data_IF_452344912889
#
_entry.id   IF_452344912889
#
_cell.length_a   1.000
_cell.length_b   1.000
_cell.length_c   1.000
_cell.angle_alpha   90.00
_cell.angle_beta   90.00
_cell.angle_gamma   90.00
#
_symmetry.space_group_name_H-M   'P 1'
#
loop_
_entity.id
_entity.type
_entity.pdbx_description
1 polymer ?
#
# COMPACT_ATOMS: atom_id res chain seq x y z
N UNK A 1 24.39 -57.52 -55.81
CA UNK A 1 24.72 -56.88 -54.44
C UNK A 1 24.89 -55.65 -54.54
N UNK A 2 23.60 -54.57 -54.14
CA UNK A 2 23.39 -53.49 -53.87
C UNK A 2 24.48 -52.92 -52.95
N UNK A 3 25.20 -51.50 -52.59
CA UNK A 3 26.07 -51.42 -51.34
C UNK A 3 25.39 -50.48 -51.00
N UNK A 4 24.71 -50.26 -49.38
CA UNK A 4 24.57 -49.43 -49.10
C UNK A 4 25.14 -48.38 -48.48
N UNK A 5 25.11 -46.97 -49.17
CA UNK A 5 26.20 -45.68 -48.20
C UNK A 5 25.59 -45.08 -46.70
N UNK A 6 25.61 -45.68 -45.80
CA UNK A 6 25.49 -45.01 -44.25
C UNK A 6 26.28 -43.53 -44.08
N UNK A 7 25.40 -42.55 -44.81
CA UNK A 7 25.98 -41.26 -44.52
C UNK A 7 25.90 -40.70 -42.95
N UNK A 8 26.95 -40.69 -42.66
CA UNK A 8 26.94 -40.43 -40.70
C UNK A 8 26.92 -39.31 -40.60
N UNK A 9 25.68 -38.31 -40.56
CA UNK A 9 25.85 -36.45 -39.62
C UNK A 9 26.15 -36.83 -38.76
N UNK A 10 27.48 -36.02 -38.61
CA UNK A 10 27.76 -35.57 -37.00
C UNK A 10 27.18 -34.33 -36.96
N UNK A 11 25.68 -34.37 -36.36
CA UNK A 11 25.18 -32.41 -35.38
C UNK A 11 26.43 -32.62 -34.69
N UNK A 12 27.12 -31.55 -34.72
CA UNK A 12 27.90 -30.67 -33.82
C UNK A 12 27.00 -29.93 -33.21
N UNK A 13 26.26 -29.94 -31.78
CA UNK A 13 25.14 -28.97 -31.10
C UNK A 13 26.25 -28.35 -30.13
N UNK A 14 26.89 -27.17 -30.70
CA UNK A 14 27.54 -26.10 -30.13
C UNK A 14 26.67 -25.35 -28.85
N UNK A 15 26.49 -26.03 -27.82
CA UNK A 15 26.20 -25.52 -26.52
C UNK A 15 27.11 -24.12 -26.41
N UNK A 16 26.61 -23.39 -26.97
CA UNK A 16 26.67 -21.99 -26.17
C UNK A 16 26.00 -21.69 -24.93
N UNK A 17 26.96 -22.28 -24.07
CA UNK A 17 26.75 -21.83 -22.37
C UNK A 17 26.77 -20.40 -22.47
N UNK A 18 25.60 -19.41 -22.78
CA UNK A 18 25.73 -18.43 -22.53
C UNK A 18 26.57 -18.29 -21.24
N UNK A 19 27.58 -17.16 -20.60
CA UNK A 19 27.99 -16.63 -19.46
C UNK A 19 26.60 -15.91 -19.31
N UNK A 20 25.89 -16.14 -18.19
CA UNK A 20 25.05 -15.47 -17.45
C UNK A 20 26.10 -15.04 -16.55
N UNK A 21 26.65 -13.86 -17.05
CA UNK A 21 27.00 -12.55 -16.28
C UNK A 21 25.72 -11.98 -15.17
N UNK A 22 26.32 -12.27 -14.08
CA UNK A 22 25.16 -12.36 -12.96
C UNK A 22 24.72 -10.83 -13.33
N UNK A 23 23.59 -10.27 -13.12
CA UNK A 23 23.48 -8.41 -13.06
C UNK A 23 23.89 -7.94 -11.84
N UNK A 24 24.78 -6.89 -12.06
CA UNK A 24 25.38 -6.19 -11.09
C UNK A 24 24.13 -6.08 -9.80
N UNK A 25 24.07 -6.30 -8.90
CA UNK A 25 23.51 -6.10 -7.40
C UNK A 25 22.88 -4.65 -7.39
N UNK A 26 21.82 -4.39 -8.07
CA UNK A 26 21.66 -3.11 -7.56
C UNK A 26 22.27 -2.37 -6.15
N UNK A 27 22.66 -1.12 -6.31
CA UNK A 27 23.42 -0.31 -5.23
C UNK A 27 22.54 0.21 -4.24
N UNK A 28 22.53 1.00 -3.20
CA UNK A 28 21.77 1.73 -2.55
C UNK A 28 21.44 3.21 -3.15
N UNK A 29 22.27 3.66 -4.08
CA UNK A 29 22.02 4.86 -4.72
C UNK A 29 20.84 4.41 -5.74
N UNK A 30 20.89 3.79 -6.53
CA UNK A 30 20.37 3.10 -7.85
C UNK A 30 18.80 2.77 -6.93
N UNK A 31 18.91 2.56 -6.00
CA UNK A 31 17.50 1.88 -5.48
C UNK A 31 16.41 2.77 -4.73
N UNK A 32 17.45 3.87 -3.87
CA UNK A 32 16.97 5.40 -3.93
C UNK A 32 16.39 6.20 -5.33
N UNK A 33 17.04 5.81 -6.36
CA UNK A 33 16.68 6.19 -7.59
C UNK A 33 15.50 6.37 -8.46
N UNK A 34 15.11 4.76 -7.77
CA UNK A 34 13.19 4.66 -8.04
C UNK A 34 12.49 5.56 -7.50
N UNK A 35 13.10 5.92 -6.71
CA UNK A 35 11.88 7.06 -6.13
C UNK A 35 11.45 8.35 -6.66
N UNK A 36 10.02 8.96 -6.79
CA UNK A 36 9.96 10.29 -7.68
C UNK A 36 9.35 10.71 -6.42
N UNK A 37 9.92 11.56 -5.80
CA UNK A 37 9.47 12.33 -4.45
C UNK A 37 9.68 11.15 -3.57
N UNK A 38 8.28 10.82 -2.84
CA UNK A 38 8.01 10.20 -1.80
C UNK A 38 7.24 8.66 -2.49
N UNK A 39 7.19 8.66 -3.47
CA UNK A 39 6.45 6.99 -4.41
C UNK A 39 7.46 7.26 -5.03
N UNK A 40 7.03 5.55 -5.27
CA UNK A 40 7.67 4.58 -5.93
C UNK A 40 7.55 5.05 -7.76
N UNK A 41 8.32 5.25 -8.62
CA UNK A 41 8.54 5.65 -9.81
C UNK A 41 8.62 4.53 -10.92
N UNK A 42 8.64 3.45 -10.38
CA UNK A 42 8.65 2.64 -11.95
C UNK A 42 7.39 1.88 -12.06
N UNK A 43 8.13 1.56 -13.85
CA UNK A 43 6.67 1.23 -14.08
C UNK A 43 5.85 0.03 -13.91
N UNK A 44 4.71 -0.13 -14.27
CA UNK A 44 3.33 -1.17 -14.34
C UNK A 44 3.71 -2.29 -15.15
N UNK A 45 4.77 -3.08 -14.98
CA UNK A 45 5.69 -4.40 -15.67
C UNK A 45 6.43 -5.03 -15.20
N UNK A 46 6.79 -6.08 -15.47
CA UNK A 46 7.58 -7.26 -15.41
C UNK A 46 8.88 -6.41 -14.72
N UNK A 47 8.98 -5.62 -15.40
CA UNK A 47 10.41 -4.45 -15.63
C UNK A 47 10.80 -4.05 -14.02
N UNK A 48 9.33 -3.65 -14.15
CA UNK A 48 9.03 -2.56 -12.96
C UNK A 48 9.05 -3.49 -11.59
N UNK A 49 8.51 -4.64 -11.47
CA UNK A 49 8.70 -5.60 -10.32
C UNK A 49 10.13 -5.93 -10.26
N UNK A 50 10.93 -6.28 -11.06
CA UNK A 50 12.36 -6.75 -11.34
C UNK A 50 12.71 -5.34 -10.35
N UNK A 51 13.18 -4.42 -10.82
CA UNK A 51 13.85 -3.50 -10.17
C UNK A 51 13.29 -3.15 -8.86
N UNK A 52 11.98 -3.16 -8.60
CA UNK A 52 11.35 -3.16 -6.89
C UNK A 52 11.54 -4.15 -6.14
N UNK A 53 12.05 -5.70 -6.39
CA UNK A 53 13.06 -6.27 -5.74
C UNK A 53 14.25 -6.24 -5.68
N UNK A 54 14.50 -5.93 -6.78
CA UNK A 54 16.28 -5.43 -6.28
C UNK A 54 16.20 -4.30 -5.64
N UNK A 55 15.63 -3.28 -5.46
CA UNK A 55 15.65 -2.04 -4.52
C UNK A 55 15.54 -2.41 -3.03
N UNK A 56 14.33 -3.52 -2.55
CA UNK A 56 14.40 -4.25 -1.55
C UNK A 56 15.22 -5.10 -1.05
N UNK A 57 15.86 -5.68 -1.94
CA UNK A 57 17.34 -6.51 -1.41
C UNK A 57 18.36 -5.56 -1.16
N UNK A 58 18.84 -4.28 -2.03
CA UNK A 58 19.84 -3.56 -1.92
C UNK A 58 19.34 -2.35 -0.27
N UNK A 59 17.91 -2.28 0.04
CA UNK A 59 17.91 -1.58 1.01
C UNK A 59 18.10 -2.77 2.15
N UNK A 60 17.78 -3.93 1.86
CA UNK A 60 17.98 -5.19 2.77
C UNK A 60 19.58 -5.37 3.25
N UNK A 61 20.79 -5.24 2.48
CA UNK A 61 22.16 -5.20 1.98
C UNK A 61 22.42 -4.27 2.96
N UNK A 62 21.69 -2.64 2.42
CA UNK A 62 22.22 -1.49 3.20
C UNK A 62 22.11 -1.33 4.34
N UNK A 63 21.24 -2.42 5.47
CA UNK A 63 20.83 -2.19 6.64
C UNK A 63 21.71 -3.48 7.10
N UNK A 64 22.15 -4.76 6.38
CA UNK A 64 23.37 -5.70 7.19
C UNK A 64 22.16 -6.80 7.91
N UNK A 65 20.74 -6.95 6.99
CA UNK A 65 19.38 -7.92 7.20
C UNK A 65 19.79 -9.32 7.12
N UNK A 66 20.46 -10.27 8.12
CA UNK A 66 20.62 -11.71 7.96
C UNK A 66 19.49 -11.98 7.07
N UNK A 67 20.24 -13.14 6.41
CA UNK A 67 19.34 -13.82 5.03
C UNK A 67 18.44 -14.39 6.72
N UNK A 68 18.91 -15.07 7.58
CA UNK A 68 18.31 -15.70 8.42
C UNK A 68 17.33 -14.80 9.29
N UNK A 69 17.24 -13.63 9.49
CA UNK A 69 15.86 -13.24 10.20
C UNK A 69 14.75 -13.30 9.53
N UNK A 70 13.86 -13.52 10.47
CA UNK A 70 12.24 -13.67 9.96
C UNK A 70 12.02 -12.02 10.25
N UNK A 71 12.04 -11.76 8.70
CA UNK A 71 11.25 -10.46 8.63
C UNK A 71 8.99 -10.41 8.67
N UNK A 72 9.42 -11.50 8.48
CA UNK A 72 7.48 -11.39 8.83
C UNK A 72 7.35 -11.21 10.81
N UNK A 73 8.23 -11.78 11.49
CA UNK A 73 7.99 -11.08 12.93
C UNK A 73 8.33 -9.78 13.57
N UNK A 74 7.03 -9.37 13.69
CA UNK A 74 7.48 -7.58 14.22
C UNK A 74 8.53 -7.66 15.47
N UNK A 75 8.87 -8.72 16.44
CA UNK A 75 9.26 -9.22 17.48
C UNK A 75 10.75 -9.46 17.04
N UNK A 76 10.89 -10.26 16.11
CA UNK A 76 12.33 -10.37 15.07
C UNK A 76 13.39 -9.01 15.06
N UNK A 77 12.11 -8.72 13.95
CA UNK A 77 12.73 -7.16 13.33
C UNK A 77 12.70 -6.30 14.48
N UNK A 78 12.06 -6.35 15.64
CA UNK A 78 11.78 -5.18 16.82
C UNK A 78 13.66 -5.25 17.30
N UNK A 79 13.66 -7.10 17.76
CA UNK A 79 14.84 -7.47 18.23
C UNK A 79 16.37 -6.32 17.19
N UNK A 80 16.20 -7.14 15.95
CA UNK A 80 17.32 -6.15 15.29
C UNK A 80 18.08 -4.77 15.26
N UNK A 81 19.62 -5.08 15.26
CA UNK A 81 20.00 -3.46 15.91
C UNK A 81 19.83 -2.77 14.42
N UNK A 82 19.80 -1.61 14.03
CA UNK A 82 19.20 -0.62 13.20
C UNK A 82 20.18 0.79 13.98
N UNK A 83 21.02 1.55 13.12
CA UNK A 83 21.47 2.60 13.34
C UNK A 83 20.89 3.91 12.56
N UNK A 84 20.60 4.51 13.83
CA UNK A 84 19.33 6.23 13.44
C UNK A 84 19.47 6.60 12.53
N UNK A 85 21.02 6.60 11.83
CA UNK A 85 21.16 7.06 10.37
C UNK A 85 20.03 6.36 9.38
N UNK A 86 19.61 5.21 9.42
CA UNK A 86 19.14 4.41 8.45
C UNK A 86 17.59 4.16 8.55
N UNK A 87 17.00 5.35 9.58
CA UNK A 87 15.32 5.13 9.90
C UNK A 87 14.64 5.78 8.55
N UNK A 88 15.18 6.42 7.43
CA UNK A 88 15.04 6.51 6.30
C UNK A 88 14.61 5.06 5.74
N UNK A 89 15.87 4.47 5.50
CA UNK A 89 15.69 3.29 4.65
C UNK A 89 14.98 1.89 5.32
N UNK A 90 14.64 2.22 6.71
CA UNK A 90 13.16 1.50 6.79
C UNK A 90 11.95 1.88 6.31
N UNK A 91 11.83 3.19 6.46
CA UNK A 91 10.38 3.56 6.04
C UNK A 91 10.63 3.18 4.30
N UNK A 92 11.36 3.35 3.45
CA UNK A 92 11.21 3.15 1.86
C UNK A 92 11.60 1.52 1.86
N UNK A 93 11.95 1.06 2.88
CA UNK A 93 11.80 -0.38 2.86
C UNK A 93 10.33 -1.14 2.85
N UNK A 94 9.87 -0.57 4.03
CA UNK A 94 8.49 -0.79 4.63
C UNK A 94 7.77 -0.52 3.37
N UNK A 95 7.68 0.87 2.68
CA UNK A 95 6.93 1.04 1.55
C UNK A 95 7.14 -0.36 0.39
N UNK A 96 8.49 -0.06 0.32
CA UNK A 96 8.87 -1.16 -1.00
C UNK A 96 7.80 -2.36 -0.91
N UNK A 97 7.67 -2.75 0.22
CA UNK A 97 7.35 -4.51 0.53
C UNK A 97 5.87 -4.52 0.83
N UNK A 98 4.90 -2.79 0.72
CA UNK A 98 3.91 -2.63 0.66
C UNK A 98 3.55 -2.69 -0.72
N UNK A 99 4.42 -2.11 -1.64
CA UNK A 99 4.33 -1.57 -3.24
C UNK A 99 4.19 -2.76 -3.70
N UNK A 100 5.26 -3.98 -3.50
CA UNK A 100 5.56 -5.38 -4.23
C UNK A 100 3.85 -6.38 -3.61
N UNK A 101 3.40 -6.31 -2.70
CA UNK A 101 2.49 -6.96 -2.50
C UNK A 101 1.42 -6.04 -2.99
N UNK A 102 0.83 -4.99 -2.76
CA UNK A 102 -0.22 -4.36 -3.19
C UNK A 102 -0.54 -4.70 -4.59
N UNK A 103 0.33 -4.50 -5.90
CA UNK A 103 0.66 -4.46 -6.75
C UNK A 103 1.22 -5.65 -8.17
N UNK A 104 2.32 -5.83 -7.73
CA UNK A 104 2.50 -7.01 -8.18
C UNK A 104 2.45 -8.79 -7.87
N UNK A 105 1.68 -9.32 -6.40
CA UNK A 105 1.57 -10.26 -5.95
C UNK A 105 -0.16 -10.44 -5.97
N UNK A 106 -0.54 -11.67 -6.71
CA UNK A 106 -2.17 -12.35 -5.97
C UNK A 106 -2.45 -12.10 -4.76
N UNK A 107 -3.58 -12.12 -4.31
CA UNK A 107 -4.24 -12.28 -2.85
C UNK A 107 -3.78 -13.83 -2.66
N UNK A 108 -2.85 -13.86 -1.71
CA UNK A 108 -2.75 -14.99 -0.97
C UNK A 108 -1.96 -14.90 0.09
N UNK A 109 -1.17 -16.12 0.52
CA UNK A 109 -0.14 -16.19 1.72
C UNK A 109 1.18 -15.48 1.32
N UNK A 110 1.69 -15.59 0.37
CA UNK A 110 2.51 -14.50 -0.44
C UNK A 110 2.33 -13.02 -0.26
N UNK A 111 1.44 -12.93 -0.69
CA UNK A 111 1.15 -11.68 -0.67
C UNK A 111 1.22 -10.67 0.89
N UNK A 112 0.37 -11.64 1.66
CA UNK A 112 0.33 -11.79 3.20
C UNK A 112 1.71 -11.42 3.81
N UNK A 113 2.58 -12.18 3.35
CA UNK A 113 3.49 -12.50 4.23
C UNK A 113 4.62 -11.25 3.71
N UNK A 114 4.25 -10.33 2.38
CA UNK A 114 4.89 -9.19 2.28
C UNK A 114 4.67 -7.86 3.25
N UNK A 115 2.95 -7.65 2.75
CA UNK A 115 2.51 -6.80 4.55
C UNK A 115 3.00 -6.92 5.57
N UNK A 116 2.76 -8.20 6.35
CA UNK A 116 3.47 -8.48 7.48
C UNK A 116 5.22 -8.35 7.73
N UNK A 117 5.65 -8.52 6.51
CA UNK A 117 7.17 -7.86 6.52
C UNK A 117 7.44 -6.54 6.40
N UNK A 118 6.34 -5.64 5.43
CA UNK A 118 6.24 -4.38 5.51
C UNK A 118 5.82 -3.48 6.65
N UNK A 119 5.11 -4.34 7.18
CA UNK A 119 4.65 -3.70 8.40
C UNK A 119 5.72 -4.32 9.93
N UNK A 120 6.15 -5.34 9.82
CA UNK A 120 7.27 -5.19 10.99
C UNK A 120 8.58 -4.32 10.72
N UNK A 121 9.09 -3.69 9.32
CA UNK A 121 9.50 -2.95 9.45
C UNK A 121 9.33 -1.09 9.49
N UNK A 122 7.85 -0.76 9.37
CA UNK A 122 7.41 -0.12 9.63
C UNK A 122 7.61 0.20 11.11
N UNK A 123 6.95 -0.67 11.98
CA UNK A 123 6.71 -0.32 13.55
C UNK A 123 8.15 -0.44 13.83
N UNK A 124 9.35 -0.80 13.04
CA UNK A 124 10.64 -0.19 13.89
C UNK A 124 10.78 0.71 13.67
N UNK A 125 10.46 1.05 12.18
CA UNK A 125 10.97 2.74 12.44
C UNK A 125 10.19 3.72 13.16
N UNK A 126 9.36 3.26 13.75
CA UNK A 126 8.41 4.32 14.84
C UNK A 126 9.04 3.96 16.13
N UNK A 127 9.05 2.21 16.56
CA UNK A 127 10.27 2.39 17.92
C UNK A 127 11.79 2.79 17.92
N UNK A 128 11.91 3.15 16.73
CA UNK A 128 13.13 4.25 16.75
C UNK A 128 12.88 5.64 16.83
N UNK A 129 11.52 5.74 17.33
CA UNK A 129 11.83 7.04 18.22
C UNK A 129 11.61 6.51 19.55
N UNK A 130 12.47 7.25 20.57
CA UNK A 130 12.60 7.02 21.82
C UNK A 130 11.12 7.07 22.49
N UNK A 131 10.62 8.46 22.09
CA UNK A 131 9.38 8.67 23.22
C UNK A 131 7.82 8.22 22.91
N UNK A 132 7.87 7.78 21.00
CA UNK A 132 7.09 6.49 20.71
C UNK A 132 7.52 5.19 21.61
N UNK A 133 8.59 4.66 21.29
CA UNK A 133 8.69 3.31 22.19
C UNK A 133 8.40 3.52 23.80
N UNK A 134 8.41 4.22 24.32
CA UNK A 134 8.35 4.47 25.50
C UNK A 134 6.60 4.87 26.26
N UNK A 135 6.72 5.30 25.12
CA UNK A 135 5.02 5.54 25.00
C UNK A 135 4.11 4.41 25.18
N UNK A 136 4.34 3.65 24.08
CA UNK A 136 3.89 2.68 24.02
C UNK A 136 3.93 1.49 24.91
N UNK A 137 4.94 1.62 25.59
CA UNK A 137 5.34 0.26 26.51
C UNK A 137 4.53 0.85 28.29
N UNK A 138 4.53 2.18 28.58
CA UNK A 138 4.07 2.32 30.08
C UNK A 138 2.66 2.63 29.84
N UNK A 139 1.95 1.86 29.51
CA UNK A 139 0.88 1.55 29.53
C UNK A 139 0.46 0.83 31.36
N UNK A 140 -0.95 0.95 31.81
CA UNK A 140 -1.31 0.23 32.73
C UNK A 140 -1.64 -1.19 32.20
N UNK A 141 -1.64 -2.18 32.33
CA UNK A 141 -2.26 -3.35 32.28
C UNK A 141 -3.69 -3.46 31.98
N UNK A 142 -4.39 -3.13 31.01
CA UNK A 142 -6.07 -3.23 30.48
C UNK A 142 -6.06 -2.01 29.48
N UNK A 143 -5.25 -0.95 29.21
CA UNK A 143 -5.20 0.56 28.55
C UNK A 143 -4.01 0.60 27.30
N UNK A 144 -4.00 -0.68 26.87
CA UNK A 144 -2.70 -0.62 25.59
C UNK A 144 -3.00 -0.02 24.19
N UNK A 145 -4.27 -0.05 24.44
CA UNK A 145 -5.03 1.11 22.69
C UNK A 145 -4.58 2.63 22.95
N UNK A 146 -4.97 3.29 24.34
CA UNK A 146 -4.98 4.77 24.59
C UNK A 146 -3.10 5.05 24.80
N UNK A 147 -2.31 3.79 25.42
CA UNK A 147 -0.59 4.31 25.69
C UNK A 147 -0.35 4.66 23.84
N UNK A 148 -1.12 3.53 22.72
CA UNK A 148 -0.68 3.41 21.37
C UNK A 148 -0.99 4.98 20.68
N UNK A 149 -2.00 5.52 20.99
CA UNK A 149 -2.61 6.51 20.74
C UNK A 149 -1.72 8.04 20.77
N UNK A 150 -1.17 7.75 22.15
CA UNK A 150 -0.47 8.61 22.75
C UNK A 150 0.88 8.33 21.74
N UNK A 151 1.46 7.41 21.96
CA UNK A 151 2.74 7.36 21.00
C UNK A 151 2.81 7.62 19.83
N UNK A 152 1.56 7.35 18.63
CA UNK A 152 1.18 7.71 18.11
C UNK A 152 1.15 9.53 17.61
N UNK A 153 0.89 10.25 18.87
CA UNK A 153 0.68 11.59 19.11
C UNK A 153 2.09 12.15 19.10
N UNK A 154 3.10 11.43 19.90
CA UNK A 154 4.45 11.98 19.66
C UNK A 154 5.46 11.78 17.98
N UNK A 155 5.07 10.80 17.91
CA UNK A 155 5.58 10.71 16.07
C UNK A 155 5.60 11.52 15.32
N UNK A 156 6.51 12.14 14.41
CA UNK A 156 6.76 13.03 13.44
C UNK A 156 7.00 12.46 12.23
N UNK A 157 7.40 11.59 12.06
CA UNK A 157 8.05 10.76 10.91
C UNK A 157 6.77 10.18 10.38
N UNK A 158 6.60 11.25 8.96
CA UNK A 158 5.20 10.88 7.75
C UNK A 158 5.18 9.18 7.55
N UNK A 159 6.36 9.38 6.92
CA UNK A 159 6.67 8.32 5.93
C UNK A 159 6.39 6.60 7.09
N UNK A 160 7.28 6.99 8.42
CA UNK A 160 6.68 5.67 9.32
C UNK A 160 5.70 5.83 9.77
N UNK A 161 4.52 6.39 10.06
CA UNK A 161 2.97 5.98 10.55
C UNK A 161 2.99 5.96 8.69
N UNK A 162 2.80 6.86 8.34
CA UNK A 162 1.94 5.87 6.73
C UNK A 162 2.21 4.35 6.54
N UNK A 163 2.86 3.98 6.31
CA UNK A 163 3.28 2.75 5.88
C UNK A 163 3.64 1.82 6.93
N UNK A 164 3.80 2.45 7.89
CA UNK A 164 3.67 1.30 9.09
C UNK A 164 1.83 0.57 9.42
N UNK A 165 0.77 2.02 9.14
CA UNK A 165 -0.38 1.90 8.84
C UNK A 165 -0.72 1.11 7.87
N UNK A 166 -0.38 1.82 6.82
CA UNK A 166 -0.77 0.76 5.14
C UNK A 166 -0.75 -0.36 5.40
N UNK A 167 0.58 -1.29 5.30
CA UNK A 167 0.72 -2.36 5.63
C UNK A 167 0.00 -3.02 6.95
N UNK A 168 -0.06 -2.79 7.98
CA UNK A 168 -1.01 -3.02 9.26
C UNK A 168 -2.27 -3.10 8.47
N UNK A 169 -3.15 -2.60 7.96
CA UNK A 169 -4.35 -2.30 7.31
C UNK A 169 -4.85 -3.52 6.17
N UNK A 170 -3.60 -3.46 5.48
CA UNK A 170 -3.74 -4.51 4.23
C UNK A 170 -3.63 -5.82 5.15
N UNK A 171 -2.69 -6.13 6.42
CA UNK A 171 -2.71 -7.25 7.00
C UNK A 171 -3.79 -8.00 7.72
N UNK A 172 -4.49 -6.58 8.09
CA UNK A 172 -5.76 -6.88 8.92
C UNK A 172 -6.73 -7.71 7.96
N UNK A 173 -6.95 -7.60 6.52
CA UNK A 173 -7.81 -7.71 5.63
C UNK A 173 -7.89 -9.09 5.21
N UNK A 174 -6.90 -9.97 6.00
CA UNK A 174 -6.85 -11.42 6.14
C UNK A 174 -7.48 -12.17 7.37
N UNK A 175 -7.53 -11.13 8.54
CA UNK A 175 -7.94 -11.64 9.30
C UNK A 175 -8.49 -10.62 10.04
N UNK A 176 -10.30 -10.02 9.25
CA UNK A 176 -10.74 -8.83 9.78
C UNK A 176 -11.60 -8.92 11.10
N UNK A 177 -12.01 -10.11 11.73
CA UNK A 177 -12.46 -10.05 13.19
C UNK A 177 -10.84 -10.06 14.11
N UNK A 178 -10.01 -10.90 14.40
CA UNK A 178 -9.04 -10.84 14.80
C UNK A 178 -8.51 -9.10 15.04
N UNK A 179 -8.39 -8.64 13.67
CA UNK A 179 -7.74 -7.27 13.65
C UNK A 179 -9.05 -6.05 14.61
N UNK A 180 -10.26 -6.53 14.65
CA UNK A 180 -11.52 -5.79 15.57
C UNK A 180 -10.90 -5.77 16.77
N UNK A 181 -11.17 -6.86 16.98
CA UNK A 181 -10.74 -7.51 18.68
C UNK A 181 -9.79 -7.08 18.78
N UNK A 182 -8.71 -6.87 18.30
CA UNK A 182 -6.94 -7.38 18.55
C UNK A 182 -7.13 -5.30 18.82
N UNK A 183 -8.12 -4.33 18.84
CA UNK A 183 -7.52 -3.34 18.63
C UNK A 183 -6.92 -2.27 17.82
N UNK A 184 -7.24 -2.83 16.40
CA UNK A 184 -6.52 -2.41 14.98
C UNK A 184 -7.13 -1.18 14.48
N UNK A 185 -8.28 -0.97 14.51
CA UNK A 185 -9.05 -0.11 14.07
C UNK A 185 -8.61 1.15 14.65
N UNK A 186 -9.07 1.56 15.92
CA UNK A 186 -8.71 3.34 15.91
C UNK A 186 -7.17 3.18 16.15
N UNK A 187 -5.79 2.58 16.22
CA UNK A 187 -4.72 2.59 16.18
C UNK A 187 -4.30 2.85 15.26
N UNK A 188 -5.24 2.72 13.70
CA UNK A 188 -5.07 2.81 12.42
C UNK A 188 -5.60 3.78 12.35
N UNK A 189 -6.72 4.49 12.62
CA UNK A 189 -7.13 6.08 12.34
C UNK A 189 -6.40 6.36 13.15
N UNK A 190 -5.44 6.84 14.33
CA UNK A 190 -5.07 7.35 15.08
C UNK A 190 -3.60 7.84 14.18
N UNK A 191 -2.98 6.83 13.84
CA UNK A 191 -1.64 6.78 12.84
C UNK A 191 -2.50 7.60 11.28
N UNK A 192 -3.02 7.54 10.40
CA UNK A 192 -3.37 8.02 9.43
C UNK A 192 -4.19 9.49 9.92
N UNK A 193 -5.30 10.17 10.91
CA UNK A 193 -5.29 11.20 11.30
C UNK A 193 -3.65 12.05 11.78
N UNK A 194 -2.74 11.75 12.12
CA UNK A 194 -1.80 11.95 12.69
C UNK A 194 -0.74 12.08 11.67
N UNK A 195 -0.46 11.35 10.63
CA UNK A 195 -0.19 11.34 8.82
C UNK A 195 -1.25 13.16 8.09
N UNK A 196 -2.00 12.63 8.86
CA UNK A 196 -3.10 13.52 8.25
C UNK A 196 -3.04 15.29 8.36
N UNK A 197 -2.46 15.11 10.03
CA UNK A 197 -2.44 16.71 10.36
C UNK A 197 -0.63 17.09 10.54
N UNK A 198 0.05 16.31 10.24
CA UNK A 198 1.67 16.62 9.68
C UNK A 198 2.06 17.21 8.37
N UNK A 199 0.95 16.36 7.34
CA UNK A 199 1.22 15.95 6.22
C UNK A 199 0.05 15.89 5.48
N UNK A 200 -0.79 16.88 5.02
CA UNK A 200 -2.13 16.40 4.35
C UNK A 200 -2.41 15.89 3.04
N UNK A 201 -0.83 16.08 2.36
CA UNK A 201 -0.43 16.10 0.33
C UNK A 201 0.16 14.79 0.76
N UNK A 202 0.41 13.95 1.74
CA UNK A 202 1.54 13.00 1.70
C UNK A 202 1.28 11.96 1.14
N UNK A 203 1.56 11.62 -0.09
CA UNK A 203 1.22 10.47 -1.04
C UNK A 203 -0.28 10.76 -1.96
N UNK A 204 0.04 12.20 -2.42
CA UNK A 204 -1.13 12.47 -3.06
C UNK A 204 -2.29 12.32 -2.76
N UNK A 205 -2.26 13.05 -1.29
CA UNK A 205 -3.89 12.93 -0.01
C UNK A 205 -4.06 11.34 0.48
N UNK A 206 -2.68 10.91 0.79
CA UNK A 206 -3.18 9.34 0.95
C UNK A 206 -3.80 9.09 2.46
N UNK A 207 -3.54 10.29 3.13
CA UNK A 207 -4.24 10.03 4.46
C UNK A 207 -5.70 9.81 4.17
N UNK A 208 -6.51 11.18 3.47
CA UNK A 208 -7.46 11.17 2.89
C UNK A 208 -7.99 9.97 2.65
N UNK A 209 -7.18 9.57 1.84
CA UNK A 209 -8.12 8.50 0.61
C UNK A 209 -7.60 6.90 1.41
N UNK A 210 -6.78 6.91 2.52
CA UNK A 210 -6.59 5.73 3.43
C UNK A 210 -8.37 5.85 4.35
N UNK A 211 -7.76 7.13 4.93
CA UNK A 211 -9.26 7.04 5.88
C UNK A 211 -10.80 7.26 5.08
N UNK A 212 -11.28 7.24 3.90
CA UNK A 212 -11.87 7.58 3.34
C UNK A 212 -12.41 5.75 3.16
N UNK A 213 -11.13 5.29 2.56
CA UNK A 213 -11.49 3.63 2.56
C UNK A 213 -11.50 2.61 3.86
N UNK A 214 -11.46 3.49 4.83
CA UNK A 214 -11.31 2.81 5.98
C UNK A 214 -12.73 2.75 6.60
N UNK A 215 -13.26 3.85 6.57
CA UNK A 215 -14.82 3.71 7.26
C UNK A 215 -15.61 2.85 6.61
N UNK A 216 -15.09 3.17 5.04
CA UNK A 216 -15.81 2.56 3.83
C UNK A 216 -16.15 0.66 3.55
N UNK A 217 -14.21 0.22 4.09
CA UNK A 217 -14.18 -0.51 3.70
C UNK A 217 -14.48 -1.62 5.38
N UNK A 218 -14.33 -1.27 6.61
CA UNK A 218 -14.86 -1.89 7.90
C UNK A 218 -16.28 -2.76 7.82
N UNK A 219 -16.08 -4.53 8.67
CA UNK A 219 -16.92 -4.95 8.41
C UNK A 219 -18.40 -4.20 8.51
N UNK A 220 -19.55 -4.52 8.16
CA UNK A 220 -20.57 -4.97 8.81
C UNK A 220 -21.03 -5.94 9.55
N UNK A 221 -21.30 -5.55 11.43
CA UNK A 221 -21.32 -6.46 12.31
C UNK A 221 -23.03 -6.65 12.85
N UNK A 222 -24.26 -6.94 11.67
CA UNK A 222 -25.41 -6.80 12.82
C UNK A 222 -25.62 -7.14 13.80
N UNK A 223 -26.27 -6.47 14.73
CA UNK A 223 -26.30 -6.68 16.22
C UNK A 223 -25.26 -6.04 16.97
N UNK A 224 -24.54 -5.98 17.21
CA UNK A 224 -23.29 -6.12 17.61
C UNK A 224 -23.06 -4.45 18.26
N UNK A 225 -23.39 -3.17 16.96
CA UNK A 225 -23.14 -1.57 17.57
C UNK A 225 -21.99 -1.45 18.31
N UNK A 226 -21.07 -1.84 17.08
CA UNK A 226 -19.38 -1.31 17.62
C UNK A 226 -19.35 -0.66 17.28
N UNK A 227 -18.15 0.50 17.42
CA UNK A 227 -17.67 1.76 17.71
C UNK A 227 -16.92 1.83 16.15
N UNK A 228 -16.16 0.68 15.73
CA UNK A 228 -15.61 0.39 14.47
C UNK A 228 -16.38 -0.32 13.68
N UNK A 229 -17.26 0.03 13.01
CA UNK A 229 -17.74 -0.64 11.92
C UNK A 229 -18.13 0.33 10.75
N UNK A 230 -18.48 0.02 9.79
CA UNK A 230 -18.88 0.82 8.41
C UNK A 230 -19.36 1.93 8.46
N UNK A 231 -19.38 2.88 8.08
CA UNK A 231 -19.75 4.01 8.13
C UNK A 231 -19.80 4.72 7.25
N UNK A 232 -20.62 5.22 6.33
CA UNK A 232 -20.21 6.12 4.69
C UNK A 232 -20.45 7.26 5.21
N UNK A 233 -21.13 7.70 6.54
CA UNK A 233 -21.04 9.18 6.51
C UNK A 233 -19.98 10.21 6.79
N UNK A 234 -18.91 8.98 7.93
CA UNK A 234 -17.31 9.21 7.92
C UNK A 234 -17.08 9.17 7.07
N UNK A 235 -16.81 8.05 6.03
CA UNK A 235 -16.23 7.64 4.69
C UNK A 235 -16.15 8.86 3.56
N UNK A 236 -17.29 9.78 3.35
CA UNK A 236 -17.69 10.45 2.13
C UNK A 236 -16.86 11.74 2.52
N UNK A 237 -16.80 12.62 3.68
CA UNK A 237 -15.83 13.81 3.64
C UNK A 237 -14.48 13.76 3.79
N UNK A 238 -14.05 12.51 3.69
CA UNK A 238 -12.52 12.13 3.06
C UNK A 238 -12.35 12.13 2.00
N UNK A 239 -12.85 11.44 1.12
CA UNK A 239 -13.15 11.08 -0.33
C UNK A 239 -13.40 12.48 -0.93
N UNK A 240 -14.48 13.50 -0.42
CA UNK A 240 -14.67 14.33 -1.12
C UNK A 240 -13.28 15.25 -0.92
N UNK A 241 -12.41 15.20 -0.08
CA UNK A 241 -10.86 16.18 -0.12
C UNK A 241 -10.12 14.88 -1.71
N UNK A 242 -10.08 14.24 -2.10
CA UNK A 242 -9.46 14.23 -2.74
C UNK A 242 -10.13 13.33 -4.08
N UNK A 243 -11.61 13.73 -4.25
CA UNK A 243 -12.28 13.42 -5.71
C UNK A 243 -13.10 14.59 -5.83
N UNK A 244 -13.26 15.24 -7.35
CA UNK A 244 -14.02 16.08 -8.05
C UNK A 244 -15.29 15.93 -8.38
N UNK A 245 -16.14 15.61 -7.38
CA UNK A 245 -17.54 15.20 -7.28
C UNK A 245 -18.20 16.11 -6.69
N UNK A 246 -18.34 17.31 -7.23
CA UNK A 246 -19.62 18.19 -6.72
C UNK A 246 -20.71 17.94 -6.70
N UNK A 247 -21.84 17.20 -7.28
CA UNK A 247 -22.82 16.67 -6.71
C UNK A 247 -22.74 15.79 -5.76
N UNK A 248 -21.88 15.23 -5.25
CA UNK A 248 -22.19 14.41 -4.20
C UNK A 248 -21.21 14.89 -2.94
N UNK A 249 -20.03 16.01 -2.86
CA UNK A 249 -19.19 16.46 -2.01
C UNK A 249 -20.07 17.80 -1.56
N UNK A 250 -21.26 17.91 -2.05
CA UNK A 250 -22.13 19.26 -1.65
C UNK A 250 -22.58 19.42 -0.35
N UNK A 251 -22.81 18.21 0.61
CA UNK A 251 -22.63 18.40 1.61
C UNK A 251 -21.41 18.34 3.32
N UNK A 252 -20.37 17.99 2.32
CA UNK A 252 -18.58 18.09 3.31
C UNK A 252 -18.66 19.21 3.75
N UNK A 253 -18.59 18.94 5.41
CA UNK A 253 -18.40 20.23 6.38
C UNK A 253 -17.14 19.72 6.67
N UNK A 254 -15.93 18.96 6.17
CA UNK A 254 -14.55 19.34 5.68
C UNK A 254 -13.89 19.86 5.02
N UNK A 255 -14.46 19.59 4.39
CA UNK A 255 -13.78 20.30 2.87
C UNK A 255 -13.69 22.19 2.42
N UNK A 256 -14.19 22.49 3.73
CA UNK A 256 -14.34 23.83 4.03
C UNK A 256 -13.06 24.67 3.80
N UNK A 257 -11.84 23.77 3.91
CA UNK A 257 -10.68 24.46 3.80
C UNK A 257 -9.57 23.69 2.88
N UNK A 258 -10.42 22.28 1.98
CA UNK A 258 -9.57 21.40 0.82
C UNK A 258 -9.89 22.95 -0.28
N UNK A 259 -8.84 23.00 -0.85
CA UNK A 259 -8.89 23.46 -2.31
C UNK A 259 -8.75 22.23 -2.86
N UNK A 260 -10.19 22.08 -3.41
CA UNK A 260 -9.90 20.74 -4.97
C UNK A 260 -8.84 21.57 -5.37
N UNK A 261 -7.10 20.77 -5.02
CA UNK A 261 -6.32 20.35 -6.09
C UNK A 261 -6.90 19.65 -7.31
N UNK A 262 -6.47 20.40 -8.70
CA UNK A 262 -7.20 19.86 -9.60
C UNK A 262 -6.21 18.27 -9.74
N UNK A 263 -5.12 18.45 -9.25
CA UNK A 263 -3.84 17.21 -9.12
C UNK A 263 -4.57 16.35 -8.22
N UNK A 264 -6.09 15.94 -8.01
CA UNK A 264 -6.07 15.14 -7.13
C UNK A 264 -6.07 13.81 -8.17
N UNK A 265 -6.70 13.92 -9.01
CA UNK A 265 -7.52 13.62 -10.51
C UNK A 265 -6.26 12.96 -11.31
N UNK A 266 -5.20 13.06 -11.39
CA UNK A 266 -3.86 12.67 -11.53
C UNK A 266 -3.41 11.27 -11.07
N UNK A 267 -4.01 10.96 -9.88
CA UNK A 267 -3.66 9.85 -9.13
C UNK A 267 -4.39 8.88 -8.92
N UNK A 268 -4.82 7.85 -9.88
CA UNK A 268 -6.09 7.23 -10.54
C UNK A 268 -6.61 6.39 -8.96
N UNK A 269 -5.98 6.21 -8.29
CA UNK A 269 -6.14 5.42 -6.86
C UNK A 269 -7.21 6.06 -6.16
N UNK A 270 -6.96 7.93 -6.21
CA UNK A 270 -8.01 8.49 -5.14
C UNK A 270 -9.39 8.17 -5.71
N UNK A 271 -9.77 8.04 -7.23
CA UNK A 271 -10.44 7.97 -7.95
C UNK A 271 -11.29 6.41 -7.80
N UNK A 272 -10.34 5.26 -7.82
CA UNK A 272 -10.15 4.15 -7.66
C UNK A 272 -11.62 3.27 -6.14
N UNK A 273 -10.85 4.09 -5.23
CA UNK A 273 -11.09 4.36 -4.12
C UNK A 273 -12.45 4.49 -3.71
N UNK A 274 -12.57 5.59 -3.95
CA UNK A 274 -13.99 6.31 -4.15
C UNK A 274 -14.69 5.32 -4.78
N UNK A 275 -14.72 4.91 -5.85
CA UNK A 275 -15.69 3.59 -6.36
C UNK A 275 -15.78 3.07 -5.75
N UNK A 276 -14.73 2.02 -5.08
CA UNK A 276 -14.80 0.45 -4.60
C UNK A 276 -15.37 0.74 -3.17
N UNK A 277 -14.88 1.95 -2.30
CA UNK A 277 -15.14 1.55 -0.97
C UNK A 277 -16.75 2.87 -0.58
N UNK A 278 -16.92 3.60 -1.48
CA UNK A 278 -17.97 4.49 -0.98
C UNK A 278 -19.26 4.36 -2.16
N UNK A 279 -19.06 4.40 -3.38
CA UNK A 279 -19.97 4.32 -4.39
C UNK A 279 -20.74 3.25 -4.84
N UNK A 280 -20.07 1.80 -4.22
CA UNK A 280 -20.15 0.74 -5.04
C UNK A 280 -21.13 0.27 -3.48
N UNK A 281 -20.27 0.36 -1.97
CA UNK A 281 -21.15 0.34 -0.88
C UNK A 281 -22.51 1.07 -0.50
N UNK A 282 -22.24 1.90 -1.38
CA UNK A 282 -24.07 3.02 -1.66
C UNK A 282 -24.84 2.67 -2.33
N UNK A 283 -24.51 1.58 -3.23
CA UNK A 283 -24.87 1.12 -4.94
C UNK A 283 -25.35 2.19 -5.55
N UNK A 284 -24.83 3.12 -5.48
CA UNK A 284 -24.27 4.13 -6.84
C UNK A 284 -24.06 3.57 -7.85
N UNK A 285 -24.10 3.02 -8.48
CA UNK A 285 -23.93 2.36 -9.54
C UNK A 285 -23.49 2.96 -11.02
N UNK A 286 -24.58 3.76 -11.25
CA UNK A 286 -24.22 4.44 -12.29
C UNK A 286 -23.08 5.50 -11.71
N UNK A 287 -23.17 6.07 -10.77
CA UNK A 287 -21.84 6.78 -10.61
C UNK A 287 -20.32 6.66 -10.31
N UNK A 288 -20.30 4.82 -9.92
CA UNK A 288 -19.53 4.27 -9.78
C UNK A 288 -18.87 4.03 -11.33
N UNK A 289 -20.01 3.55 -12.28
CA UNK A 289 -19.81 3.37 -13.74
C UNK A 289 -18.75 4.87 -14.24
N UNK A 290 -19.39 6.06 -14.53
CA UNK A 290 -19.09 6.99 -15.02
C UNK A 290 -17.43 7.49 -14.28
N UNK A 291 -17.06 7.10 -12.95
CA UNK A 291 -15.91 7.11 -12.00
C UNK A 291 -14.81 6.76 -12.85
N UNK A 292 -15.44 5.08 -12.88
CA UNK A 292 -14.21 3.94 -13.40
C UNK A 292 -13.81 4.23 -15.16
N UNK A 293 -15.12 4.61 -15.75
CA UNK A 293 -15.10 4.81 -16.82
C UNK A 293 -13.95 6.31 -17.08
N UNK A 294 -13.99 7.39 -16.14
CA UNK A 294 -12.98 8.71 -16.47
C UNK A 294 -11.43 7.90 -15.94
N UNK A 295 -10.82 7.14 -15.51
CA UNK A 295 -10.08 6.49 -14.85
C UNK A 295 -9.82 5.95 -16.16
N UNK A 296 -10.07 5.01 -16.72
CA UNK A 296 -10.00 4.12 -18.11
C UNK A 296 -9.62 5.35 -19.31
N UNK A 297 -10.65 6.05 -19.37
CA UNK A 297 -10.14 7.46 -20.57
C UNK A 297 -8.67 8.27 -20.36
N UNK A 298 -8.31 8.53 -19.09
CA UNK A 298 -7.48 9.30 -19.17
C UNK A 298 -5.98 8.75 -18.82
N UNK A 299 -4.93 9.29 -19.98
CA UNK A 299 -3.53 8.49 -19.84
C UNK A 299 -2.90 8.71 -18.59
N UNK A 300 -2.45 7.09 -18.56
CA UNK A 300 -1.34 6.89 -17.53
C UNK A 300 -0.43 7.98 -16.75
N UNK A 301 0.31 8.91 -17.87
CA UNK A 301 1.13 9.56 -17.46
C UNK A 301 2.75 9.11 -16.93
N UNK A 302 3.23 10.58 -16.84
CA UNK A 302 5.08 10.07 -16.24
C UNK A 302 4.90 10.24 -14.70
N UNK A 303 3.74 10.38 -14.00
CA UNK A 303 3.77 11.13 -12.68
C UNK A 303 3.77 9.89 -11.82
N UNK A 304 2.97 9.14 -12.14
CA UNK A 304 2.77 7.81 -11.06
C UNK A 304 2.13 6.77 -12.11
N UNK A 305 3.71 6.57 -13.00
CA UNK A 305 2.90 4.86 -13.87
C UNK A 305 2.66 3.89 -13.38
N UNK A 306 3.26 3.64 -11.90
CA UNK A 306 3.56 2.21 -11.36
C UNK A 306 1.90 2.26 -10.69
N UNK A 307 1.27 3.06 -10.12
CA UNK A 307 -0.31 3.39 -9.46
C UNK A 307 -1.21 3.26 -10.60
N UNK A 308 -0.91 4.59 -11.51
CA UNK A 308 -1.81 4.79 -12.43
C UNK A 308 -2.46 3.66 -13.10
N UNK A 309 -0.94 2.43 -13.94
CA UNK A 309 -1.27 1.46 -14.33
C UNK A 309 -1.67 0.53 -14.06
N UNK A 310 -1.55 0.22 -12.67
CA UNK A 310 -2.04 -0.95 -11.40
C UNK A 310 -3.65 -0.50 -11.55
N UNK A 311 -4.20 1.07 -11.19
CA UNK A 311 -5.66 1.12 -10.79
C UNK A 311 -6.65 1.53 -12.36
N UNK A 312 -5.78 1.47 -13.22
CA UNK A 312 -6.61 1.01 -14.92
C UNK A 312 -7.03 -0.36 -14.92
N UNK A 313 -6.07 -1.36 -14.25
CA UNK A 313 -6.95 -2.67 -14.22
C UNK A 313 -7.42 -2.92 -13.19
N UNK A 314 -7.55 -2.17 -12.20
CA UNK A 314 -8.81 -2.58 -11.24
C UNK A 314 -9.81 -2.13 -11.50
N UNK A 315 -9.70 -1.00 -11.93
CA UNK A 315 -11.17 -0.03 -12.51
C UNK A 315 -11.53 -0.68 -13.56
N UNK A 316 -11.13 -1.34 -14.24
CA UNK A 316 -12.24 -2.71 -15.28
C UNK A 316 -11.92 -4.04 -15.03
N UNK A 317 -11.47 -4.26 -14.20
CA UNK A 317 -12.08 -5.42 -12.95
C UNK A 317 -13.37 -4.89 -12.54
N UNK A 318 -13.54 -3.71 -11.68
CA UNK A 318 -14.77 -3.17 -10.59
C UNK A 318 -15.65 -3.27 -11.49
N UNK A 319 -15.27 -1.94 -13.08
CA UNK A 319 -16.35 -1.84 -14.05
C UNK A 319 -17.17 -3.31 -14.44
N UNK A 320 -16.83 -4.55 -14.70
CA UNK A 320 -17.66 -5.46 -14.66
C UNK A 320 -18.67 -6.09 -13.53
N UNK A 321 -17.96 -5.93 -12.21
CA UNK A 321 -19.12 -5.81 -11.15
C UNK A 321 -20.31 -4.55 -11.51
N UNK A 322 -19.82 -3.48 -11.63
CA UNK A 322 -20.83 -2.21 -11.18
C UNK A 322 -21.87 -2.39 -12.56
N UNK A 323 -21.66 -2.96 -14.08
CA UNK A 323 -21.85 -3.13 -15.09
C UNK A 323 -23.02 -4.36 -14.60
N UNK A 324 -22.74 -5.39 -13.81
CA UNK A 324 -23.46 -6.40 -13.78
C UNK A 324 -24.69 -6.05 -13.31
N UNK A 325 -24.01 -5.30 -12.06
CA UNK A 325 -25.29 -4.92 -10.81
C UNK A 325 -26.75 -3.50 -11.69
N UNK A 326 -25.81 -2.99 -12.72
CA UNK A 326 -26.63 -1.71 -13.22
C UNK A 326 -27.82 -2.74 -14.64
N UNK A 327 -27.49 -3.97 -14.80
CA UNK A 327 -27.83 -4.38 -15.83
C UNK A 327 -29.34 -5.62 -15.50
N UNK A 328 -29.04 -5.95 -13.76
CA UNK A 328 -30.02 -6.24 -13.03
C UNK A 328 -31.70 -5.39 -12.71
N UNK A 329 -31.59 -3.85 -12.98
CA UNK A 329 -32.35 -3.04 -12.87
C UNK A 329 -33.38 -3.09 -14.24
#
# INVERSE_FOLDING_TARGET
MRKIWIILCLLLVSTVAGLVVPAAAMTLDEALAIFHGDDVGVPYSAEGKAQLEAAIEAFRVALGVPASLNETSEDRVGEFAVDMANKSILNKLSQCYYTLADIFVPRGDDQKALYLKGKAWGFKSLRMNPQFAALEKTGTPGNKEDNFIEAVQAETDVPALYWANANWLRTSEYDKFGALTGGVPPKSEAMALRTLELAPTYICYGSYRSLGAFWGGLPVIPLLNLPYEQDLTKSLPYFCCVVNEPALCTACTKCTTCPIDPSVNEYFENRYFFAEFYLKEMKLWADAKRVLESILADPIGDKYPLYNGVDQEKARTLLIEVNAELAKK
#
